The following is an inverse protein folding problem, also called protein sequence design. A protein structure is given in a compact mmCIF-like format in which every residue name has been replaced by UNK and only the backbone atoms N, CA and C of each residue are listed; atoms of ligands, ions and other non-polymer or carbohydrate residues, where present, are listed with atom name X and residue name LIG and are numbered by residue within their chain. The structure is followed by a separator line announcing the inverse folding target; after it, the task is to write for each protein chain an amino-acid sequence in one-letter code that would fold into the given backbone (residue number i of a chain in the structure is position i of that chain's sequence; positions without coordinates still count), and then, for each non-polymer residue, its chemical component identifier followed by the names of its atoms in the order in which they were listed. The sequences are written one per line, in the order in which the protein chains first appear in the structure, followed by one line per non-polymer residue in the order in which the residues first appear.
data_IF_393548945529
#
_entry.id   IF_393548945529
#
_cell.length_a   1.000
_cell.length_b   1.000
_cell.length_c   1.000
_cell.angle_alpha   90.00
_cell.angle_beta   90.00
_cell.angle_gamma   90.00
#
_symmetry.space_group_name_H-M   'P 1'
#
loop_
_entity.id
_entity.type
_entity.pdbx_description
1 polymer ?
#
# COMPACT_ATOMS: atom_id res chain seq x y z
N UNK A 1 18.92 -4.53 -0.69
CA UNK A 1 19.91 -5.52 -0.20
C UNK A 1 18.07 -6.12 0.84
N UNK A 2 18.27 -7.00 0.07
CA UNK A 2 17.07 -8.10 1.05
C UNK A 2 17.00 -8.35 2.09
N UNK A 3 16.22 -8.26 3.18
CA UNK A 3 16.02 -8.24 4.45
C UNK A 3 15.38 -10.00 4.80
N UNK A 4 16.01 -10.19 5.56
CA UNK A 4 15.15 -11.88 6.07
C UNK A 4 14.62 -12.00 7.20
N UNK A 5 13.31 -11.96 7.54
CA UNK A 5 12.88 -12.38 9.13
C UNK A 5 13.13 -13.89 9.20
N UNK A 6 13.42 -14.65 10.35
CA UNK A 6 13.44 -15.52 10.64
C UNK A 6 12.95 -16.33 11.72
N UNK A 7 12.37 -17.36 12.83
CA UNK A 7 12.18 -17.79 13.59
C UNK A 7 12.90 -19.12 14.07
N UNK A 8 13.61 -19.01 15.25
CA UNK A 8 14.73 -20.21 15.54
C UNK A 8 13.75 -21.36 16.12
N UNK A 9 12.04 -21.12 16.37
CA UNK A 9 11.34 -22.26 16.37
C UNK A 9 10.71 -22.83 15.05
N UNK A 10 10.79 -21.92 13.98
CA UNK A 10 10.98 -22.69 12.05
C UNK A 10 11.82 -23.19 12.19
N UNK A 11 12.69 -23.67 12.03
CA UNK A 11 13.51 -24.34 10.82
C UNK A 11 13.35 -24.39 10.01
N UNK A 12 14.33 -24.03 9.07
CA UNK A 12 13.50 -24.48 7.41
C UNK A 12 12.84 -23.66 6.80
N UNK A 13 11.81 -22.26 7.83
CA UNK A 13 11.36 -21.57 7.04
C UNK A 13 12.33 -20.23 7.38
N UNK A 14 11.66 -19.30 6.35
CA UNK A 14 12.33 -17.76 6.42
C UNK A 14 11.50 -16.92 5.49
N UNK A 15 11.27 -16.03 6.16
CA UNK A 15 10.42 -14.84 4.85
C UNK A 15 11.42 -13.58 4.21
N UNK A 16 10.85 -13.12 3.17
CA UNK A 16 12.41 -12.51 2.24
C UNK A 16 11.35 -10.97 2.16
N UNK A 17 12.02 -9.75 2.86
CA UNK A 17 11.20 -8.31 2.86
C UNK A 17 12.07 -7.47 0.98
N UNK A 18 11.55 -7.53 0.54
CA UNK A 18 12.00 -7.38 -0.87
C UNK A 18 11.52 -6.37 -1.32
N UNK A 19 12.11 -5.08 -1.80
CA UNK A 19 11.82 -3.69 -2.19
C UNK A 19 11.06 -3.35 -3.20
N UNK A 20 9.66 -3.23 -3.52
CA UNK A 20 8.76 -3.25 -4.69
C UNK A 20 9.28 -1.41 -5.60
N UNK A 21 9.85 -1.99 -6.25
CA UNK A 21 10.59 -0.96 -6.89
C UNK A 21 9.23 -0.45 -8.19
N UNK A 22 8.41 -1.32 -8.16
CA UNK A 22 7.19 -1.00 -9.13
C UNK A 22 5.82 -0.86 -8.43
N UNK A 23 5.88 -0.45 -6.98
CA UNK A 23 4.50 -0.21 -6.51
C UNK A 23 3.68 0.58 -6.85
N UNK A 24 2.37 0.24 -7.31
CA UNK A 24 1.49 1.11 -7.65
C UNK A 24 0.94 2.33 -6.30
N UNK A 25 -0.06 3.12 -6.59
CA UNK A 25 -0.56 4.09 -5.06
C UNK A 25 -1.45 3.15 -4.54
N UNK A 26 -1.17 3.52 -3.18
CA UNK A 26 -2.27 3.16 -2.27
C UNK A 26 -3.44 2.76 -2.76
N UNK A 27 -4.24 1.89 -2.55
CA UNK A 27 -5.67 1.60 -3.28
C UNK A 27 -5.84 0.33 -2.40
N UNK A 28 -7.71 0.37 -2.81
CA UNK A 28 -8.68 -0.49 -1.68
C UNK A 28 -9.65 0.47 -1.35
N UNK A 29 -10.27 -0.85 -1.13
CA UNK A 29 -11.98 -0.77 -1.06
C UNK A 29 -12.19 0.53 0.35
N UNK A 30 -11.20 0.18 1.32
CA UNK A 30 -11.40 1.30 2.49
C UNK A 30 -10.44 2.04 2.54
N UNK A 31 -9.45 2.96 1.75
CA UNK A 31 -9.33 4.15 1.77
C UNK A 31 -9.41 5.32 1.56
N UNK A 32 -9.58 6.11 2.74
CA UNK A 32 -9.23 7.69 2.48
C UNK A 32 -9.46 8.17 0.67
N UNK A 33 -10.41 9.00 0.27
CA UNK A 33 -9.82 9.18 -1.17
C UNK A 33 -8.93 10.60 -1.24
N UNK A 34 -7.83 10.25 -2.06
CA UNK A 34 -6.75 11.40 -2.29
C UNK A 34 -6.18 11.55 -3.74
N UNK A 35 -6.25 12.99 -3.49
CA UNK A 35 -5.98 13.77 -4.30
C UNK A 35 -4.14 13.95 -4.88
N UNK A 36 -3.80 13.68 -6.09
CA UNK A 36 -2.79 13.56 -6.64
C UNK A 36 -2.18 14.91 -7.78
N UNK A 37 -1.45 16.62 -7.09
CA UNK A 37 -1.43 17.12 -7.52
C UNK A 37 0.04 17.26 -7.82
N UNK A 38 0.65 17.05 -9.40
CA UNK A 38 1.92 16.66 -9.43
C UNK A 38 2.04 18.26 -10.20
N UNK A 39 3.43 18.55 -9.57
CA UNK A 39 3.79 20.33 -10.43
C UNK A 39 3.61 20.19 -11.86
N UNK A 40 3.96 19.66 -12.53
CA UNK A 40 3.51 19.36 -13.93
C UNK A 40 2.90 18.27 -14.17
N UNK A 41 1.40 18.49 -14.44
CA UNK A 41 0.69 17.94 -14.45
C UNK A 41 -0.48 17.83 -14.26
N UNK A 42 -1.63 17.25 -15.08
CA UNK A 42 -3.07 17.25 -14.29
C UNK A 42 -3.39 16.40 -13.06
N UNK A 43 -3.70 17.59 -12.15
CA UNK A 43 -4.20 16.45 -10.69
C UNK A 43 -5.32 15.62 -11.34
N UNK A 44 -4.99 14.29 -10.54
CA UNK A 44 -6.13 13.25 -10.74
C UNK A 44 -6.16 12.90 -9.34
N UNK A 45 -7.62 12.43 -8.89
CA UNK A 45 -7.70 11.11 -7.99
C UNK A 45 -6.96 10.00 -8.15
N UNK A 46 -6.41 8.98 -6.47
CA UNK A 46 -6.06 7.61 -6.79
C UNK A 46 -6.71 6.71 -7.32
N UNK A 47 -6.37 6.33 -7.62
CA UNK A 47 -7.31 4.86 -8.19
C UNK A 47 -7.77 4.13 -6.79
N UNK A 48 -9.49 3.22 -7.20
CA UNK A 48 -10.37 2.96 -6.03
C UNK A 48 -11.14 3.89 -5.45
N UNK A 49 -11.28 5.24 -6.38
CA UNK A 49 -12.23 6.35 -5.20
C UNK A 49 -13.92 5.65 -5.69
N UNK A 50 -14.49 5.39 -4.93
CA UNK A 50 -15.56 5.00 -4.46
C UNK A 50 -17.40 5.27 -5.05
N UNK A 51 -16.67 6.09 -5.77
CA UNK A 51 -18.25 7.19 -6.61
C UNK A 51 -16.85 7.80 -7.45
N UNK A 52 -17.12 7.32 -8.80
CA UNK A 52 -16.22 7.74 -9.81
C UNK A 52 -16.36 9.48 -10.30
N UNK A 53 -18.18 9.32 -10.24
CA UNK A 53 -18.61 10.43 -10.53
C UNK A 53 -18.12 11.79 -9.69
N UNK A 54 -18.16 11.83 -8.53
CA UNK A 54 -17.51 12.82 -7.15
C UNK A 54 -16.13 12.58 -7.54
N UNK A 55 -15.05 12.31 -8.41
CA UNK A 55 -13.89 12.59 -8.15
C UNK A 55 -13.65 13.26 -9.44
N UNK A 56 -14.62 13.25 -10.34
CA UNK A 56 -14.22 14.01 -11.19
C UNK A 56 -14.70 15.43 -11.56
N UNK A 57 -15.87 15.87 -10.26
CA UNK A 57 -16.01 17.17 -9.92
C UNK A 57 -15.11 17.50 -9.10
N UNK A 58 -14.28 16.67 -7.91
CA UNK A 58 -13.36 17.29 -7.07
C UNK A 58 -12.02 17.73 -7.70
N UNK A 59 -11.89 16.67 -9.11
CA UNK A 59 -10.25 17.25 -9.86
C UNK A 59 -10.90 18.74 -10.43
N UNK A 60 -12.17 18.96 -11.29
CA UNK A 60 -12.33 20.09 -11.42
C UNK A 60 -12.57 21.11 -11.05
N UNK A 61 -12.88 21.17 -9.58
CA UNK A 61 -13.33 22.19 -9.14
C UNK A 61 -12.00 22.41 -7.97
N UNK A 62 -10.96 21.66 -7.84
CA UNK A 62 -9.46 22.00 -7.81
C UNK A 62 -8.87 22.68 -8.77
N UNK A 63 -8.85 22.14 -9.93
CA UNK A 63 -7.96 22.90 -11.33
C UNK A 63 -8.89 24.63 -11.71
N UNK A 64 -10.33 24.55 -11.03
CA UNK A 64 -11.29 26.04 -11.36
C UNK A 64 -10.61 26.74 -10.24
N UNK A 65 -10.29 26.54 -9.18
CA UNK A 65 -10.33 27.03 -7.45
C UNK A 65 -8.93 27.49 -7.85
N UNK A 66 -7.77 26.97 -7.98
CA UNK A 66 -6.63 26.84 -7.91
C UNK A 66 -5.77 27.65 -6.72
N UNK A 67 -6.46 27.60 -5.86
CA UNK A 67 -6.22 27.61 -3.97
C UNK A 67 -6.43 26.62 -3.47
N UNK A 68 -5.77 26.53 -2.34
CA UNK A 68 -5.73 24.94 -1.33
C UNK A 68 -6.58 25.02 -0.78
N UNK A 69 -7.38 26.60 -0.01
CA UNK A 69 -8.14 26.92 1.13
C UNK A 69 -9.62 26.90 1.09
N UNK A 70 -9.49 27.64 -0.78
CA UNK A 70 -10.92 27.38 -1.50
C UNK A 70 -11.21 26.10 -1.77
N UNK A 71 -10.32 25.13 -1.98
CA UNK A 71 -10.43 23.86 -2.24
C UNK A 71 -11.07 23.32 -0.86
N UNK A 72 -10.68 23.41 -0.07
CA UNK A 72 -10.85 22.32 1.53
C UNK A 72 -11.81 22.87 1.55
N UNK A 73 -12.51 24.46 1.56
CA UNK A 73 -13.83 24.99 1.65
C UNK A 73 -15.03 24.47 0.69
N UNK A 74 -14.37 24.24 -0.43
CA UNK A 74 -15.33 23.10 -1.83
C UNK A 74 -15.59 21.71 -1.20
N UNK A 75 -14.69 21.14 -0.75
CA UNK A 75 -14.57 19.82 0.06
C UNK A 75 -16.09 19.88 1.18
N UNK A 76 -15.59 20.90 2.26
CA UNK A 76 -16.31 20.64 3.60
C UNK A 76 -17.82 20.80 2.78
N UNK A 77 -17.83 21.83 2.08
CA UNK A 77 -19.59 22.28 1.67
C UNK A 77 -20.10 21.03 0.90
N UNK A 78 -19.47 20.74 -0.36
CA UNK A 78 -19.93 19.92 -1.14
C UNK A 78 -20.20 18.50 -0.69
N UNK A 79 -18.88 17.99 -0.09
CA UNK A 79 -18.49 16.66 -0.11
C UNK A 79 -19.00 16.39 1.24
N UNK A 80 -18.72 17.29 2.22
CA UNK A 80 -19.40 17.03 4.26
C UNK A 80 -17.43 16.97 4.57
N UNK A 81 -16.54 17.13 4.05
CA UNK A 81 -15.16 16.99 4.39
C UNK A 81 -15.23 16.87 5.66
N UNK A 82 -14.49 16.34 6.47
CA UNK A 82 -14.14 16.79 8.09
C UNK A 82 -12.67 16.89 8.47
N UNK A 83 -12.31 15.79 7.62
CA UNK A 83 -10.63 15.95 7.81
C UNK A 83 -9.94 16.44 6.20
N UNK A 84 -8.81 16.79 6.57
CA UNK A 84 -7.96 17.09 5.28
C UNK A 84 -6.61 17.15 5.58
N UNK A 85 -5.85 16.19 5.07
CA UNK A 85 -4.25 16.27 5.36
C UNK A 85 -3.32 16.12 4.10
N UNK A 86 -2.02 16.70 3.93
CA UNK A 86 -1.43 16.28 2.82
C UNK A 86 0.06 15.83 3.33
N UNK A 87 0.46 14.71 2.16
CA UNK A 87 1.84 14.61 2.15
C UNK A 87 2.82 15.47 0.91
N UNK A 88 3.81 15.40 1.15
CA UNK A 88 4.27 16.45 -0.05
C UNK A 88 6.00 15.89 -0.23
N UNK A 89 6.28 15.92 -1.57
CA UNK A 89 7.82 15.88 -2.23
C UNK A 89 7.90 16.67 -2.70
N UNK A 90 9.07 16.96 -3.47
CA UNK A 90 9.25 18.40 -4.50
C UNK A 90 8.57 18.21 -5.78
N UNK A 91 8.14 17.28 -6.10
CA UNK A 91 7.50 17.00 -7.50
C UNK A 91 5.74 16.66 -7.47
N UNK A 92 5.29 16.41 -6.12
CA UNK A 92 3.78 15.57 -5.64
C UNK A 92 3.21 15.97 -4.79
N UNK A 93 1.96 16.30 -4.40
CA UNK A 93 1.33 16.79 -3.28
C UNK A 93 0.29 16.25 -3.66
N UNK A 94 0.25 14.80 -2.57
CA UNK A 94 -1.05 14.17 -2.42
C UNK A 94 -1.93 14.83 -1.19
N UNK A 95 -3.31 15.07 -1.50
CA UNK A 95 -4.37 15.79 -0.22
C UNK A 95 -5.19 14.92 -0.15
N UNK A 96 -5.28 13.99 1.08
CA UNK A 96 -6.14 12.83 1.57
C UNK A 96 -7.21 13.52 2.30
N UNK A 97 -8.27 13.03 2.14
CA UNK A 97 -9.64 13.81 2.75
C UNK A 97 -10.50 12.28 3.00
N UNK A 98 -11.34 12.64 4.25
CA UNK A 98 -12.72 12.16 4.29
C UNK A 98 -13.79 12.65 3.55
N UNK A 99 -15.02 12.23 2.64
CA UNK A 99 -16.22 12.56 2.61
C UNK A 99 -17.07 12.41 3.41
N UNK A 100 -18.37 12.58 3.55
CA UNK A 100 -19.71 12.11 3.62
C UNK A 100 -20.03 10.86 3.21
N UNK A 101 -19.68 10.65 1.84
CA UNK A 101 -20.08 9.44 0.97
C UNK A 101 -18.64 8.34 1.36
N UNK A 102 -17.82 8.43 1.37
CA UNK A 102 -16.66 7.59 2.19
C UNK A 102 -17.05 7.00 3.46
N UNK A 103 -17.03 7.77 4.63
CA UNK A 103 -17.90 7.56 5.60
C UNK A 103 -18.91 6.46 5.22
N UNK A 104 -19.51 7.00 4.58
CA UNK A 104 -20.60 5.83 4.35
C UNK A 104 -20.32 4.57 3.91
N UNK A 105 -19.74 4.45 2.57
CA UNK A 105 -19.13 3.26 2.21
C UNK A 105 -18.70 2.40 3.10
N UNK A 106 -17.70 2.69 4.32
CA UNK A 106 -16.62 2.46 5.00
C UNK A 106 -17.76 1.83 6.56
N UNK A 107 -19.13 2.41 6.25
CA UNK A 107 -19.63 1.92 7.86
C UNK A 107 -19.50 3.24 8.86
N UNK A 108 -18.68 4.38 8.86
CA UNK A 108 -18.05 5.34 9.92
C UNK A 108 -19.30 6.23 10.32
N UNK A 109 -19.44 6.77 11.28
CA UNK A 109 -20.16 7.78 11.94
C UNK A 109 -20.16 8.81 12.33
N UNK A 110 -18.25 8.73 12.80
CA UNK A 110 -17.40 10.04 12.86
C UNK A 110 -16.77 10.41 11.74
N UNK A 111 -16.00 11.17 12.32
CA UNK A 111 -14.57 11.91 10.99
C UNK A 111 -13.78 11.02 11.37
N UNK A 112 -12.72 10.34 10.01
CA UNK A 112 -12.06 9.83 10.02
C UNK A 112 -10.94 10.02 10.36
N UNK A 113 -9.93 9.98 10.90
CA UNK A 113 -8.74 9.34 11.50
C UNK A 113 -7.64 8.89 9.89
N UNK A 114 -7.43 10.11 9.71
CA UNK A 114 -6.27 10.06 8.78
C UNK A 114 -4.61 9.66 8.63
N UNK A 115 -4.66 8.99 9.66
CA UNK A 115 -3.39 9.03 10.10
C UNK A 115 -2.47 7.93 9.69
N UNK A 116 -3.35 7.02 9.10
CA UNK A 116 -3.08 5.56 8.85
C UNK A 116 -2.66 5.83 7.34
N UNK A 117 -3.55 6.43 6.78
CA UNK A 117 -3.20 6.77 5.48
C UNK A 117 -2.18 8.11 4.50
N UNK A 118 -2.12 8.72 5.54
CA UNK A 118 -1.15 9.62 5.37
C UNK A 118 0.33 8.92 5.64
N UNK A 119 0.75 7.94 6.64
CA UNK A 119 1.86 6.90 6.73
C UNK A 119 2.13 6.29 5.47
N UNK A 120 1.07 5.69 4.62
CA UNK A 120 1.05 4.97 4.07
C UNK A 120 1.38 5.54 2.29
N UNK A 121 0.64 6.83 1.95
CA UNK A 121 1.08 7.58 1.23
C UNK A 121 1.80 8.37 1.48
N UNK A 122 2.91 8.49 2.85
CA UNK A 122 4.71 9.21 2.49
C UNK A 122 5.32 8.21 2.48
N UNK A 123 4.70 6.86 2.64
CA UNK A 123 5.67 5.63 2.24
C UNK A 123 6.21 5.34 0.99
N UNK A 124 4.78 5.18 0.20
CA UNK A 124 4.89 5.15 -1.07
C UNK A 124 5.35 6.34 -2.07
N UNK A 125 5.58 7.46 -1.18
CA UNK A 125 6.07 9.05 -1.99
C UNK A 125 7.69 8.57 -1.85
N UNK A 126 8.18 7.93 -0.62
CA UNK A 126 9.54 8.22 0.16
C UNK A 126 9.98 6.61 -0.40
N UNK A 127 9.06 5.96 -1.40
CA UNK A 127 9.34 4.47 -2.44
C UNK A 127 9.39 3.34 -1.37
N UNK A 128 9.33 3.67 -0.04
CA UNK A 128 9.04 2.46 1.32
C UNK A 128 7.96 1.53 0.96
N UNK A 129 7.85 1.12 -0.13
CA UNK A 129 7.05 -0.51 -0.03
C UNK A 129 7.91 -1.41 -0.61
N UNK A 130 7.12 -2.68 0.20
CA UNK A 130 7.95 -3.70 0.41
C UNK A 130 6.74 -5.09 -0.33
N UNK A 131 7.21 -5.36 -0.79
CA UNK A 131 6.57 -7.70 -1.26
C UNK A 131 7.11 -8.32 0.33
N UNK A 132 6.64 -8.97 0.46
CA UNK A 132 6.75 -10.45 1.62
C UNK A 132 7.05 -11.72 0.60
N UNK A 133 8.26 -12.74 1.22
CA UNK A 133 8.11 -14.06 0.32
C UNK A 133 8.03 -14.98 0.89
N UNK A 134 7.50 -15.83 1.63
CA UNK A 134 7.34 -16.91 2.55
C UNK A 134 8.35 -18.12 1.51
N UNK A 135 9.21 -18.46 2.09
CA UNK A 135 9.72 -19.35 1.61
C UNK A 135 10.48 -20.42 2.49
N UNK A 136 10.27 -21.93 2.58
CA UNK A 136 10.62 -23.35 3.17
C UNK A 136 11.80 -23.89 2.24
N UNK A 137 12.57 -24.04 3.39
CA UNK A 137 13.66 -25.28 2.38
C UNK A 137 13.81 -26.39 2.58
N UNK A 138 14.26 -26.42 1.03
CA UNK A 138 13.62 -28.23 0.88
C UNK A 138 14.43 -28.66 0.41
N UNK A 139 15.09 -29.73 1.19
CA UNK A 139 16.11 -30.58 0.86
C UNK A 139 15.31 -31.82 0.43
N UNK A 140 16.27 -32.10 -1.12
CA UNK A 140 15.67 -33.98 -1.42
C UNK A 140 16.19 -33.92 -2.75
N UNK A 141 15.94 -34.87 -4.08
CA UNK A 141 16.96 -35.79 -4.63
C UNK A 141 16.22 -35.44 -6.01
N UNK A 142 16.65 -34.86 -7.02
CA UNK A 142 16.26 -34.18 -8.21
C UNK A 142 16.88 -35.41 -9.42
N UNK A 143 16.27 -36.19 -10.40
CA UNK A 143 16.76 -36.80 -10.89
C UNK A 143 16.42 -35.69 -12.37
N UNK A 144 17.64 -36.15 -13.21
CA UNK A 144 17.75 -35.14 -14.88
C UNK A 144 17.22 -36.12 -15.83
N UNK A 145 17.10 -35.71 -16.91
CA UNK A 145 16.33 -36.48 -18.11
C UNK A 145 17.50 -37.15 -18.73
N UNK A 146 18.87 -37.18 -18.12
CA UNK A 146 19.98 -38.27 -18.52
C UNK A 146 20.58 -39.20 -17.28
N UNK A 147 19.21 -39.04 -16.62
CA UNK A 147 18.86 -40.10 -15.33
C UNK A 147 20.12 -40.44 -14.53
N UNK A 148 21.00 -39.23 -14.36
CA UNK A 148 21.58 -38.87 -13.50
C UNK A 148 20.51 -38.03 -11.95
N UNK A 149 21.11 -37.99 -10.79
CA UNK A 149 20.07 -37.84 -9.36
C UNK A 149 21.34 -36.76 -8.98
N UNK A 150 20.80 -35.90 -8.53
CA UNK A 150 21.50 -34.75 -7.53
C UNK A 150 21.01 -34.65 -6.60
N UNK A 151 21.31 -34.28 -5.32
CA UNK A 151 21.10 -33.63 -3.96
C UNK A 151 20.53 -31.79 -4.26
N UNK A 152 19.67 -31.49 -4.05
CA UNK A 152 18.87 -30.31 -4.22
C UNK A 152 19.06 -29.85 -2.67
N UNK A 153 19.26 -28.41 -2.70
CA UNK A 153 18.82 -28.07 -1.37
C UNK A 153 18.94 -26.47 -1.92
N UNK A 154 17.77 -26.04 -1.58
CA UNK A 154 17.00 -25.22 -2.11
C UNK A 154 15.82 -24.46 -1.53
N UNK A 155 15.69 -22.85 -1.59
CA UNK A 155 14.26 -22.49 -0.82
C UNK A 155 13.62 -22.48 -2.16
N UNK A 156 11.97 -22.56 -1.67
CA UNK A 156 11.28 -22.21 -2.52
C UNK A 156 10.04 -21.42 -1.54
N UNK A 157 9.39 -20.96 -2.69
CA UNK A 157 8.52 -19.57 -1.74
C UNK A 157 7.14 -20.47 -1.92
N UNK A 158 6.23 -19.96 -0.86
CA UNK A 158 5.39 -20.53 -0.80
C UNK A 158 4.22 -19.73 -0.77
N UNK A 159 4.41 -18.70 -0.58
CA UNK A 159 3.69 -17.50 -0.59
C UNK A 159 4.79 -16.25 -0.56
N UNK A 160 3.12 -15.22 -1.06
CA UNK A 160 4.19 -13.91 -1.74
C UNK A 160 3.12 -13.14 -1.74
N UNK A 161 2.88 -11.91 -0.93
CA UNK A 161 2.28 -10.22 -0.89
C UNK A 161 3.11 -9.28 -1.21
N UNK A 162 2.64 -8.57 -2.14
CA UNK A 162 3.31 -6.88 -2.03
C UNK A 162 2.02 -5.84 -2.19
N UNK A 163 3.19 -4.89 -2.02
CA UNK A 163 2.41 -3.42 -1.79
C UNK A 163 1.67 -3.52 -0.47
N UNK A 164 2.97 -3.55 0.48
CA UNK A 164 3.10 -3.08 2.13
C UNK A 164 3.78 -2.15 2.31
N UNK A 165 2.83 -0.89 2.17
CA UNK A 165 3.64 0.48 2.47
C UNK A 165 4.55 0.59 4.21
N UNK A 166 5.34 1.10 4.17
CA UNK A 166 6.63 1.21 4.87
C UNK A 166 7.23 -0.33 5.57
N UNK A 167 8.49 0.18 6.13
CA UNK A 167 9.23 -1.15 6.62
C UNK A 167 9.09 -1.87 7.41
N UNK A 168 8.32 -1.34 8.33
CA UNK A 168 8.06 -1.82 9.86
C UNK A 168 6.80 -2.68 9.64
N UNK A 169 5.88 -2.15 8.82
CA UNK A 169 4.60 -2.70 8.85
C UNK A 169 4.71 -3.97 7.68
N UNK A 170 5.35 -3.86 7.17
CA UNK A 170 6.11 -4.85 5.79
C UNK A 170 6.76 -6.21 7.10
N UNK A 171 7.70 -5.96 8.17
CA UNK A 171 8.68 -6.91 8.79
C UNK A 171 7.16 -7.22 9.63
N UNK A 172 6.51 -6.64 10.09
CA UNK A 172 4.85 -7.09 11.13
C UNK A 172 4.49 -8.20 9.97
N UNK A 173 3.74 -8.13 9.10
CA UNK A 173 3.07 -8.61 7.98
C UNK A 173 4.21 -10.32 7.79
N UNK A 174 5.39 -10.00 7.75
CA UNK A 174 6.39 -11.01 7.56
C UNK A 174 6.35 -11.81 8.56
N UNK A 175 6.42 -11.67 9.69
CA UNK A 175 6.52 -12.13 10.97
C UNK A 175 5.07 -12.96 11.10
N UNK A 176 4.12 -12.49 10.79
CA UNK A 176 2.75 -13.16 11.01
C UNK A 176 2.79 -14.35 9.52
N UNK A 177 2.44 -13.78 8.47
CA UNK A 177 2.57 -15.02 7.45
C UNK A 177 3.33 -15.84 7.77
N UNK A 178 4.80 -15.83 7.80
CA UNK A 178 5.68 -16.81 8.59
C UNK A 178 5.25 -17.81 9.34
N UNK A 179 4.35 -17.34 10.50
CA UNK A 179 4.20 -18.08 11.53
C UNK A 179 2.52 -19.30 10.89
N UNK A 180 2.06 -18.10 10.12
CA UNK A 180 0.51 -18.64 9.64
C UNK A 180 0.90 -19.86 8.46
N UNK A 181 1.61 -20.30 7.59
CA UNK A 181 2.79 -20.17 6.62
C UNK A 181 3.32 -21.90 7.33
N UNK A 182 4.26 -21.79 8.16
CA UNK A 182 4.15 -22.69 8.81
C UNK A 182 3.67 -23.65 9.90
N UNK A 183 2.51 -23.30 10.17
CA UNK A 183 1.21 -23.73 11.03
C UNK A 183 0.65 -24.42 10.01
N UNK A 184 0.46 -24.44 9.08
CA UNK A 184 -0.28 -25.17 8.19
C UNK A 184 0.06 -26.22 7.37
#
# INVERSE_FOLDING_TARGET
MDEVVTDDRLPGWRARLIHDDSAHEPDGDALAPALLVARRGQPHLATGVYVPAHGVRIVAAFDRLGDRDRFERYLRIHHGTTSLTAVSTPGLDVLIFDTTDFRALVGMTVPADLTAERTEWQAWLDGDVYGVCVERHHTGVTTWDDNTTTAVSQWRVVEDVWGLFGHTSATDYARDLLRECAAG
#
